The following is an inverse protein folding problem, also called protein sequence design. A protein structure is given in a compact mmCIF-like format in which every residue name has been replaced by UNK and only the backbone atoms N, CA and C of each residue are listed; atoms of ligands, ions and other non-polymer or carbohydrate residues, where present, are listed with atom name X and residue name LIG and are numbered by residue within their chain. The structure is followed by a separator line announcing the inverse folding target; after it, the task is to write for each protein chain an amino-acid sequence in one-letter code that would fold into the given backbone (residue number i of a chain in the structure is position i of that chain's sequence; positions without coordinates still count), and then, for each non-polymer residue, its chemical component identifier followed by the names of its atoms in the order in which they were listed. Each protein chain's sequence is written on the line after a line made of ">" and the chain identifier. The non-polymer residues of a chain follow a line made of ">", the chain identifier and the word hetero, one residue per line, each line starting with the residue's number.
data_IF_411280780080
#
_entry.id   IF_411280780080
#
_cell.length_a   1.000
_cell.length_b   1.000
_cell.length_c   1.000
_cell.angle_alpha   90.00
_cell.angle_beta   90.00
_cell.angle_gamma   90.00
#
_symmetry.space_group_name_H-M   'P 1'
#
loop_
_entity.id
_entity.type
_entity.pdbx_description
1 polymer ?
#
# COMPACT_ATOMS: atom_id res chain seq x y z
N UNK A 1 15.45 2.37 26.95
CA UNK A 1 15.54 1.46 26.48
C UNK A 1 16.90 0.65 25.74
N UNK A 2 17.33 -0.35 26.00
CA UNK A 2 18.61 -0.67 25.59
C UNK A 2 18.24 -1.61 24.22
N UNK A 3 19.62 -1.45 22.91
CA UNK A 3 19.47 -2.35 22.25
C UNK A 3 19.08 -3.69 22.00
N UNK A 4 20.15 -4.19 23.49
CA UNK A 4 19.57 -5.47 23.69
C UNK A 4 18.58 -5.96 24.22
N UNK A 5 17.83 -5.17 24.73
CA UNK A 5 16.88 -5.37 25.66
C UNK A 5 15.31 -5.42 24.58
N UNK A 6 15.63 -4.45 23.36
CA UNK A 6 14.57 -4.75 22.28
C UNK A 6 14.74 -5.74 21.65
N UNK A 7 16.32 -6.33 21.15
CA UNK A 7 16.38 -7.60 20.91
C UNK A 7 15.92 -9.11 21.20
N UNK A 8 15.40 -8.83 22.45
CA UNK A 8 15.25 -9.80 23.91
C UNK A 8 13.96 -10.00 23.80
N UNK A 9 13.02 -8.49 23.53
CA UNK A 9 11.28 -8.41 23.45
C UNK A 9 11.16 -8.96 22.17
N UNK A 10 11.62 -8.53 21.04
CA UNK A 10 11.28 -9.05 19.83
C UNK A 10 11.27 -10.51 19.21
N UNK A 11 12.25 -11.33 19.98
CA UNK A 11 12.47 -12.78 19.51
C UNK A 11 11.53 -13.78 20.71
N UNK A 12 10.46 -12.79 21.40
CA UNK A 12 10.05 -13.87 21.91
C UNK A 12 9.09 -14.51 21.24
N UNK A 13 8.39 -15.67 21.55
CA UNK A 13 7.63 -16.53 20.99
C UNK A 13 6.43 -15.91 21.43
N UNK A 14 5.54 -15.75 20.40
CA UNK A 14 4.45 -14.71 20.55
C UNK A 14 3.25 -16.19 21.03
N UNK A 15 1.93 -15.50 21.43
CA UNK A 15 1.28 -16.65 22.18
C UNK A 15 0.58 -17.19 20.51
N UNK A 16 -0.41 -18.23 21.29
CA UNK A 16 -1.25 -19.11 19.54
C UNK A 16 -1.77 -18.10 19.88
N UNK A 17 -2.64 -17.80 18.28
CA UNK A 17 -4.36 -17.21 18.32
C UNK A 17 -4.81 -18.00 18.48
N UNK A 18 -5.72 -17.14 19.47
CA UNK A 18 -7.26 -17.27 20.08
C UNK A 18 -7.96 -16.86 18.82
N UNK A 19 -8.59 -17.89 18.24
CA UNK A 19 -10.16 -17.48 17.26
C UNK A 19 -9.65 -18.59 16.16
N UNK A 20 -11.30 -18.92 15.53
CA UNK A 20 -11.11 -19.48 14.17
C UNK A 20 -10.86 -18.23 13.56
N UNK A 21 -10.11 -17.75 13.12
CA UNK A 21 -9.88 -16.71 11.75
C UNK A 21 -10.63 -17.13 10.59
N UNK A 22 -11.93 -16.42 10.51
CA UNK A 22 -12.53 -16.87 9.22
C UNK A 22 -12.43 -16.62 7.70
N UNK A 23 -11.01 -15.04 7.51
CA UNK A 23 -10.45 -14.88 6.58
C UNK A 23 -8.91 -14.65 6.93
N UNK A 24 -8.01 -14.91 5.82
CA UNK A 24 -6.23 -14.77 5.92
C UNK A 24 -6.44 -12.97 5.53
N UNK A 25 -5.84 -12.00 6.31
CA UNK A 25 -5.72 -10.98 5.81
C UNK A 25 -4.25 -10.51 4.49
N UNK A 26 -4.61 -9.81 3.83
CA UNK A 26 -4.17 -9.84 2.83
C UNK A 26 -3.62 -8.25 2.20
N UNK A 27 -2.71 -7.95 1.90
CA UNK A 27 -2.42 -6.11 1.46
C UNK A 27 -1.77 -6.11 -0.16
N UNK A 28 -2.35 -5.84 -0.70
CA UNK A 28 -2.27 -5.48 -1.71
C UNK A 28 -1.38 -4.02 -2.24
N UNK A 29 -0.40 -3.81 -2.30
CA UNK A 29 0.26 -2.76 -1.81
C UNK A 29 1.74 -2.19 -3.06
N UNK A 30 2.30 -1.09 -3.03
CA UNK A 30 3.32 -0.66 -3.79
C UNK A 30 4.66 -1.25 -2.84
N UNK A 31 6.00 -0.28 -3.55
CA UNK A 31 7.03 -0.25 -2.54
C UNK A 31 7.16 -0.20 -1.00
N UNK A 32 5.70 0.38 -0.86
CA UNK A 32 5.65 0.93 0.85
C UNK A 32 5.84 -0.41 1.80
N UNK A 33 4.51 -1.31 0.98
CA UNK A 33 4.61 -2.66 1.83
C UNK A 33 6.03 -2.82 2.03
N UNK A 34 6.68 -3.06 1.45
CA UNK A 34 8.43 -3.54 2.05
C UNK A 34 8.56 -3.07 2.86
N UNK A 35 8.97 -1.58 3.09
CA UNK A 35 9.02 -1.35 4.47
C UNK A 35 8.45 -2.01 5.38
N UNK A 36 7.06 -1.41 5.75
CA UNK A 36 6.38 -2.31 6.51
C UNK A 36 6.42 -3.58 6.84
N UNK A 37 6.44 -4.42 6.29
CA UNK A 37 6.82 -5.86 6.00
C UNK A 37 7.99 -6.36 6.84
N UNK A 38 8.84 -5.37 5.94
CA UNK A 38 10.15 -5.38 7.24
C UNK A 38 10.37 -4.97 8.27
N UNK A 39 9.26 -4.38 9.10
CA UNK A 39 9.33 -3.73 9.85
C UNK A 39 8.14 -4.45 11.17
N UNK A 40 7.42 -5.47 10.66
CA UNK A 40 6.51 -6.75 11.15
C UNK A 40 7.02 -6.64 12.71
N UNK A 41 6.74 -6.56 14.04
CA UNK A 41 7.21 -7.29 14.94
C UNK A 41 6.87 -8.08 15.73
N UNK A 42 5.14 -7.71 15.46
CA UNK A 42 4.33 -8.52 16.28
C UNK A 42 3.96 -9.91 15.62
N UNK A 43 3.17 -10.84 16.60
CA UNK A 43 3.07 -12.20 15.66
C UNK A 43 1.55 -12.36 14.96
N UNK A 44 0.58 -10.94 15.46
CA UNK A 44 -0.86 -10.42 14.02
C UNK A 44 -0.28 -9.83 13.07
N UNK A 45 0.56 -9.28 12.84
CA UNK A 45 1.41 -8.78 11.39
C UNK A 45 1.85 -9.85 10.87
N UNK A 46 2.61 -10.72 11.25
CA UNK A 46 3.40 -11.94 10.69
C UNK A 46 2.37 -12.59 9.96
N UNK A 47 1.32 -12.74 10.41
CA UNK A 47 -0.05 -13.81 9.50
C UNK A 47 -0.42 -12.92 8.53
N UNK A 48 -0.06 -11.33 8.43
CA UNK A 48 -0.57 -10.79 6.88
C UNK A 48 0.18 -11.20 5.69
N UNK A 49 -0.69 -11.50 4.60
CA UNK A 49 0.04 -11.87 3.26
C UNK A 49 0.54 -10.70 2.95
N UNK A 50 1.56 -10.39 2.39
CA UNK A 50 2.31 -8.92 1.34
C UNK A 50 2.11 -9.45 0.18
N UNK A 51 1.19 -8.91 -0.17
CA UNK A 51 1.45 -8.53 -2.22
C UNK A 51 1.79 -7.24 -2.70
N UNK A 52 3.11 -7.32 -2.29
CA UNK A 52 3.71 -6.27 -2.50
C UNK A 52 4.58 -5.73 -4.04
N UNK A 53 4.58 -5.11 -4.86
CA UNK A 53 5.73 -5.34 -5.59
C UNK A 53 6.04 -3.56 -6.07
N UNK A 54 7.52 -3.13 -6.01
CA UNK A 54 8.23 -1.97 -6.08
C UNK A 54 7.25 -1.10 -7.43
N UNK A 55 7.20 0.21 -7.35
CA UNK A 55 6.54 0.75 -8.61
C UNK A 55 5.34 0.45 -8.65
N UNK A 56 4.55 -0.27 -8.35
CA UNK A 56 3.18 -0.74 -8.82
C UNK A 56 2.25 0.29 -8.38
N UNK A 57 1.39 0.85 -10.03
CA UNK A 57 0.45 1.67 -10.05
C UNK A 57 -0.99 0.97 -9.30
N UNK A 58 -1.94 1.57 -9.38
CA UNK A 58 -2.97 1.36 -9.65
C UNK A 58 -4.12 0.13 -10.77
N UNK A 59 -3.37 0.65 -11.86
CA UNK A 59 -3.72 -0.24 -13.00
C UNK A 59 -2.93 -1.25 -13.03
N UNK A 60 -1.26 -1.61 -12.60
CA UNK A 60 -0.50 -3.00 -12.38
C UNK A 60 -0.85 -3.51 -11.13
N UNK A 61 -1.90 -3.15 -10.07
CA UNK A 61 -2.29 -4.10 -9.21
C UNK A 61 -3.47 -4.63 -9.25
N UNK A 62 -4.49 -4.28 -10.42
CA UNK A 62 -5.57 -4.66 -10.52
C UNK A 62 -4.79 -5.77 -11.75
N UNK A 63 -4.44 -5.43 -13.55
CA UNK A 63 -4.01 -6.38 -13.74
C UNK A 63 -3.50 -8.11 -12.73
N UNK A 64 -2.60 -7.53 -12.25
CA UNK A 64 -2.15 -8.43 -11.04
C UNK A 64 -3.28 -9.25 -10.63
N UNK A 65 -4.35 -8.53 -10.08
CA UNK A 65 -5.52 -9.31 -9.48
C UNK A 65 -6.09 -10.35 -10.56
N UNK A 66 -6.63 -9.75 -11.54
CA UNK A 66 -7.23 -10.65 -12.46
C UNK A 66 -6.41 -11.84 -13.28
N UNK A 67 -4.76 -11.68 -13.02
CA UNK A 67 -3.77 -13.19 -13.10
C UNK A 67 -3.70 -13.62 -12.01
N UNK A 68 -3.85 -13.76 -10.95
CA UNK A 68 -3.74 -14.60 -9.71
C UNK A 68 -5.02 -14.25 -8.76
N UNK A 69 -5.99 -13.83 -8.77
CA UNK A 69 -6.98 -13.70 -7.49
C UNK A 69 -7.47 -15.37 -7.51
N UNK A 70 -7.80 -15.67 -8.35
CA UNK A 70 -8.33 -17.16 -8.47
C UNK A 70 -7.38 -18.48 -7.31
N UNK A 71 -6.30 -18.53 -8.02
CA UNK A 71 -5.30 -18.95 -7.18
C UNK A 71 -4.85 -18.52 -6.21
N UNK A 72 -5.00 -18.13 -6.09
CA UNK A 72 -4.41 -17.39 -4.54
C UNK A 72 -5.66 -17.65 -3.57
N UNK A 73 -6.79 -17.61 -3.86
CA UNK A 73 -8.02 -18.07 -3.24
C UNK A 73 -8.28 -19.35 -2.75
N UNK A 74 -7.99 -20.28 -3.60
CA UNK A 74 -8.24 -21.64 -3.88
C UNK A 74 -6.95 -22.16 -2.98
N UNK A 75 -5.66 -21.65 -2.92
CA UNK A 75 -4.42 -21.81 -2.10
C UNK A 75 -4.83 -21.46 -0.55
N UNK A 76 -5.73 -20.10 -0.22
CA UNK A 76 -5.30 -19.07 0.61
C UNK A 76 -6.58 -19.80 1.90
N UNK A 77 -7.28 -20.09 0.70
CA UNK A 77 -8.59 -19.99 1.32
C UNK A 77 -9.31 -18.61 1.33
N UNK A 78 -10.25 -18.03 2.01
CA UNK A 78 -11.40 -17.14 2.15
C UNK A 78 -10.21 -15.58 2.78
N UNK A 79 -10.06 -14.76 2.06
CA UNK A 79 -9.35 -13.81 1.99
C UNK A 79 -10.22 -12.49 2.77
N UNK A 80 -9.18 -11.67 3.52
CA UNK A 80 -9.85 -10.01 3.20
C UNK A 80 -8.35 -9.23 2.69
N UNK A 81 -8.74 -8.83 1.92
CA UNK A 81 -7.98 -8.15 0.90
C UNK A 81 -8.35 -6.63 1.03
N UNK A 82 -6.79 -5.81 1.86
CA UNK A 82 -6.34 -4.60 2.08
C UNK A 82 -5.72 -4.00 0.37
N UNK A 83 -6.52 -3.19 -0.75
CA UNK A 83 -6.19 -2.62 -1.24
C UNK A 83 -5.26 -0.85 -1.09
N UNK A 84 -4.27 -1.31 -0.79
CA UNK A 84 -3.49 0.30 -0.44
C UNK A 84 -2.22 0.49 -1.81
N UNK A 85 -2.64 1.11 -2.81
CA UNK A 85 -2.08 1.20 -3.76
C UNK A 85 -2.72 2.92 -4.59
N UNK A 86 -1.96 3.48 -5.64
CA UNK A 86 -2.49 4.67 -5.57
C UNK A 86 -1.03 5.69 -5.27
N UNK A 87 -0.28 5.45 -4.39
CA UNK A 87 1.13 6.49 -4.59
C UNK A 87 1.80 6.56 -5.43
N UNK A 88 2.45 5.36 -5.91
CA UNK A 88 2.86 5.19 -7.22
C UNK A 88 2.15 5.72 -8.40
N UNK A 89 0.84 5.92 -8.60
CA UNK A 89 0.51 6.95 -9.56
C UNK A 89 0.83 8.22 -9.49
N UNK A 90 0.77 8.63 -8.23
CA UNK A 90 0.46 10.17 -7.72
C UNK A 90 2.14 10.78 -7.77
N UNK A 91 3.36 9.85 -8.03
CA UNK A 91 4.65 10.49 -8.05
C UNK A 91 5.38 10.01 -9.29
N UNK A 92 6.24 10.44 -9.51
CA UNK A 92 7.11 9.99 -10.70
C UNK A 92 8.27 9.90 -9.90
N UNK A 93 9.49 9.03 -9.69
CA UNK A 93 10.64 8.56 -9.39
C UNK A 93 11.62 8.49 -11.01
N UNK A 94 12.13 9.97 -10.68
CA UNK A 94 13.42 10.04 -12.10
C UNK A 94 14.93 9.52 -11.14
N UNK A 95 15.46 8.33 -11.34
CA UNK A 95 16.73 7.90 -10.67
C UNK A 95 16.70 8.19 -9.27
N UNK A 96 16.95 8.78 -8.97
CA UNK A 96 17.14 8.86 -7.63
C UNK A 96 16.24 9.94 -6.75
N UNK A 97 15.49 10.93 -7.27
CA UNK A 97 14.14 11.57 -7.04
C UNK A 97 13.03 11.40 -7.34
N UNK A 98 12.13 12.05 -6.71
CA UNK A 98 10.53 12.29 -6.86
C UNK A 98 10.16 13.13 -7.16
N UNK A 99 9.15 13.50 -7.88
CA UNK A 99 8.29 14.41 -8.03
C UNK A 99 7.04 14.09 -8.23
N UNK A 100 5.79 14.92 -8.35
CA UNK A 100 4.98 14.50 -8.52
C UNK A 100 4.64 14.20 -10.27
N UNK A 101 3.58 13.71 -10.33
CA UNK A 101 3.02 13.80 -11.79
C UNK A 101 2.58 14.23 -12.17
N UNK A 102 2.85 14.62 -13.72
CA UNK A 102 2.15 15.59 -14.46
C UNK A 102 0.66 15.28 -15.21
N UNK A 103 0.63 14.12 -14.66
CA UNK A 103 -0.73 13.34 -15.46
C UNK A 103 -1.91 14.32 -15.12
N UNK A 104 -2.90 14.55 -16.18
CA UNK A 104 -4.23 15.29 -15.74
C UNK A 104 -4.98 14.03 -15.29
N UNK A 105 -6.15 14.88 -14.40
CA UNK A 105 -7.26 13.54 -13.65
C UNK A 105 -6.70 12.58 -13.42
N UNK A 106 -5.24 12.13 -12.67
CA UNK A 106 -5.04 11.04 -12.32
C UNK A 106 -6.07 10.65 -10.83
N UNK A 107 -6.53 11.39 -9.97
CA UNK A 107 -7.46 10.95 -8.90
C UNK A 107 -8.44 10.25 -9.69
N UNK A 108 -9.40 10.35 -10.81
CA UNK A 108 -10.51 10.11 -11.38
C UNK A 108 -9.94 8.56 -11.80
N UNK A 109 -8.72 8.84 -12.63
CA UNK A 109 -8.14 7.15 -12.71
C UNK A 109 -8.06 6.43 -12.20
N UNK A 110 -7.50 6.79 -10.86
CA UNK A 110 -7.02 6.21 -9.70
C UNK A 110 -8.41 5.27 -9.44
N UNK A 111 -9.42 6.48 -9.21
CA UNK A 111 -11.01 5.98 -8.48
C UNK A 111 -11.73 5.27 -9.10
N UNK A 112 -11.79 4.98 -10.56
CA UNK A 112 -11.91 4.20 -11.68
C UNK A 112 -11.68 3.09 -11.21
N UNK A 113 -10.00 3.28 -11.45
CA UNK A 113 -9.42 1.59 -11.34
C UNK A 113 -9.87 1.10 -9.84
N UNK A 114 -10.37 1.89 -8.69
CA UNK A 114 -10.58 0.77 -7.87
C UNK A 114 -11.98 0.49 -7.67
N UNK A 115 -13.03 1.38 -8.43
CA UNK A 115 -14.50 0.85 -8.70
C UNK A 115 -14.45 -0.54 -9.45
N UNK A 116 -13.36 -0.79 -10.95
CA UNK A 116 -13.31 -1.90 -11.42
C UNK A 116 -12.66 -2.79 -10.82
N UNK A 117 -11.59 -2.82 -9.71
CA UNK A 117 -11.25 -3.83 -8.72
C UNK A 117 -12.56 -4.59 -7.85
N UNK A 118 -13.79 -3.23 -7.41
CA UNK A 118 -14.56 -3.66 -6.85
C UNK A 118 -15.67 -4.58 -7.02
N UNK A 119 -16.00 -4.08 -8.54
CA UNK A 119 -16.68 -4.79 -9.92
C UNK A 119 -16.47 -6.30 -9.99
N UNK A 120 -14.97 -6.38 -10.15
CA UNK A 120 -14.40 -7.36 -10.79
C UNK A 120 -13.97 -8.73 -9.50
N UNK A 121 -14.14 -8.02 -8.42
CA UNK A 121 -14.41 -9.12 -6.88
C UNK A 121 -15.59 -9.34 -6.47
N UNK A 122 -16.24 -8.89 -6.56
CA UNK A 122 -17.98 -9.69 -6.60
C UNK A 122 -17.76 -11.16 -6.92
N UNK A 123 -17.31 -11.31 -8.50
CA UNK A 123 -17.48 -12.79 -8.61
C UNK A 123 -16.46 -13.87 -7.91
N UNK A 124 -15.95 -13.53 -6.77
CA UNK A 124 -14.95 -13.80 -5.63
C UNK A 124 -15.47 -14.26 -4.34
N UNK A 125 -16.60 -14.81 -4.19
CA UNK A 125 -17.30 -14.46 -2.81
C UNK A 125 -16.40 -14.88 -1.55
N UNK A 126 -15.41 -15.41 -2.13
CA UNK A 126 -14.32 -15.82 -0.59
C UNK A 126 -13.19 -14.47 -0.44
N UNK A 127 -13.91 -13.48 -0.78
CA UNK A 127 -12.83 -12.46 -0.79
C UNK A 127 -13.50 -11.05 -0.20
N UNK A 128 -13.23 -10.36 0.94
CA UNK A 128 -13.27 -9.12 1.07
C UNK A 128 -12.71 -8.04 1.10
N UNK A 129 -12.87 -7.09 0.65
CA UNK A 129 -11.98 -6.05 0.05
C UNK A 129 -12.24 -4.68 0.91
N UNK A 130 -11.33 -4.04 1.28
CA UNK A 130 -11.40 -2.96 2.17
C UNK A 130 -9.99 -2.10 1.61
N UNK A 131 -10.36 -0.78 1.00
CA UNK A 131 -9.11 0.50 0.51
C UNK A 131 -8.75 0.98 2.06
N UNK A 132 -7.65 1.14 1.96
CA UNK A 132 -6.82 2.26 2.46
C UNK A 132 -6.25 3.08 2.47
N UNK A 133 -6.43 4.24 3.42
CA UNK A 133 -6.04 5.39 3.12
C UNK A 133 -4.73 5.33 3.11
N UNK A 134 -4.18 6.17 2.37
CA UNK A 134 -2.73 6.63 1.71
C UNK A 134 -2.38 7.54 2.80
N UNK A 135 -1.09 7.28 3.69
CA UNK A 135 -0.55 8.09 4.45
C UNK A 135 -0.34 9.59 3.70
N UNK A 136 -0.12 10.67 3.96
CA UNK A 136 1.09 11.72 3.48
C UNK A 136 2.07 11.23 3.50
N UNK A 137 2.58 11.87 2.21
CA UNK A 137 3.78 11.94 1.55
C UNK A 137 4.53 13.37 1.24
N UNK A 138 5.47 12.93 1.90
CA UNK A 138 6.12 14.08 1.61
C UNK A 138 7.64 14.17 0.75
N UNK A 139 7.46 15.21 -0.36
CA UNK A 139 8.47 15.09 -1.54
C UNK A 139 9.63 15.72 -0.93
N UNK A 140 10.00 16.72 -0.60
CA UNK A 140 11.13 17.54 0.06
C UNK A 140 11.59 16.63 1.20
N UNK A 141 11.04 16.23 2.10
CA UNK A 141 11.51 15.00 2.96
C UNK A 141 12.36 14.01 2.39
N UNK A 142 12.30 12.85 1.27
CA UNK A 142 12.38 12.16 0.64
C UNK A 142 13.71 12.94 0.37
N UNK A 143 13.43 13.45 -0.80
CA UNK A 143 14.62 14.56 -2.02
C UNK A 143 16.13 14.90 -1.14
N UNK A 144 15.62 15.55 -0.01
CA UNK A 144 16.19 15.85 1.15
C UNK A 144 16.66 14.68 1.49
N UNK A 145 16.80 13.77 2.12
CA UNK A 145 17.07 12.40 2.57
C UNK A 145 17.95 11.83 1.43
N UNK A 146 17.63 11.87 -0.03
CA UNK A 146 18.23 11.57 -1.17
C UNK A 146 19.69 12.49 -1.35
N UNK A 147 19.92 13.53 -0.78
CA UNK A 147 20.54 14.72 -1.12
C UNK A 147 20.37 15.42 -2.09
N UNK A 148 19.20 15.77 -2.52
CA UNK A 148 18.79 16.81 -3.51
C UNK A 148 19.10 18.25 -3.52
N UNK A 149 20.23 18.85 -3.70
CA UNK A 149 20.74 19.96 -3.38
C UNK A 149 19.98 21.26 -3.47
N UNK A 150 18.60 21.12 -3.82
CA UNK A 150 17.51 21.87 -4.01
C UNK A 150 16.00 21.40 -3.63
N UNK A 151 16.56 20.40 -2.66
CA UNK A 151 15.14 19.85 -1.91
C UNK A 151 13.57 20.75 -2.04
N UNK A 152 13.94 22.02 -1.29
CA UNK A 152 13.53 23.17 -1.35
C UNK A 152 12.31 24.00 -2.50
N UNK A 153 12.70 22.96 -3.53
CA UNK A 153 12.20 23.95 -5.03
C UNK A 153 11.05 22.92 -5.05
N UNK A 154 10.40 22.32 -4.32
CA UNK A 154 9.82 21.03 -4.66
C UNK A 154 8.11 21.23 -3.78
N UNK A 155 8.45 22.44 -3.26
CA UNK A 155 7.61 23.27 -2.59
C UNK A 155 5.87 22.93 -3.24
N UNK A 156 5.87 23.18 -3.76
CA UNK A 156 4.59 23.32 -4.66
C UNK A 156 4.09 22.24 -5.29
N UNK A 157 5.19 21.48 -5.61
CA UNK A 157 4.93 19.79 -5.74
C UNK A 157 4.03 18.93 -4.42
N UNK A 158 4.72 19.57 -3.70
CA UNK A 158 4.31 18.58 -2.29
C UNK A 158 2.98 19.16 -1.71
N UNK A 159 2.43 20.39 -1.99
CA UNK A 159 1.12 20.94 -1.51
C UNK A 159 0.45 20.45 -2.37
N UNK A 160 0.37 20.47 -3.61
CA UNK A 160 -0.20 19.53 -4.40
C UNK A 160 -0.75 18.14 -4.58
N UNK A 161 0.65 17.39 -4.15
CA UNK A 161 0.63 16.00 -3.85
C UNK A 161 -0.37 16.17 -2.54
N UNK A 162 -0.13 16.40 -1.30
CA UNK A 162 -0.86 16.49 -0.07
C UNK A 162 -2.71 16.51 -0.23
N UNK A 163 -2.90 17.59 -1.45
CA UNK A 163 -4.63 17.70 -1.45
C UNK A 163 -4.42 16.70 -2.42
N UNK A 164 -3.45 15.81 -3.55
CA UNK A 164 -4.49 14.93 -4.41
C UNK A 164 -4.73 13.57 -3.38
N UNK A 165 -3.84 13.41 -2.58
CA UNK A 165 -3.59 12.58 -1.60
C UNK A 165 -5.22 12.53 -0.76
N UNK A 166 -5.35 13.71 -0.17
CA UNK A 166 -6.79 14.03 0.56
C UNK A 166 -7.89 13.68 -0.06
N UNK A 167 -7.52 14.39 -1.24
CA UNK A 167 -8.39 14.00 -2.23
C UNK A 167 -9.35 12.66 -2.78
N UNK A 168 -8.01 11.61 -3.37
CA UNK A 168 -8.27 10.34 -3.39
C UNK A 168 -8.91 9.45 -1.87
N UNK A 169 -8.20 9.91 -0.64
CA UNK A 169 -8.38 9.03 0.47
C UNK A 169 -10.39 9.64 0.48
N UNK A 170 -10.60 10.58 0.66
CA UNK A 170 -11.87 11.43 0.37
C UNK A 170 -12.90 10.17 -0.85
N UNK A 171 -12.42 10.09 -2.04
CA UNK A 171 -12.83 9.20 -2.72
C UNK A 171 -13.39 7.73 -2.89
N UNK A 172 -12.42 7.28 -1.50
CA UNK A 172 -11.87 5.59 -1.75
C UNK A 172 -12.46 5.24 -0.93
N UNK A 173 -13.90 6.16 -0.03
CA UNK A 173 -14.52 5.67 1.32
C UNK A 173 -15.35 4.79 1.05
N UNK A 174 -15.65 4.04 -0.31
CA UNK A 174 -16.44 3.31 -0.90
C UNK A 174 -17.05 2.47 -0.12
#
# INVERSE_FOLDING_TARGET
>A
MSEGKLKKYLKRPLPPIIGNKILTPVILTDSKGFGLWDQVSTQVELEIRWWCKSSRTSQNGFTWLQQNIAQNIERIGNIHLYVWLGTCNLTTYDSKFISITSEQNIIQQITDIYQEIIEFLKSYPGCKITFLEIPPYFIIDFNSYKKHDHSSSFKNQEEQLIKNVQDLNKAATI
#
